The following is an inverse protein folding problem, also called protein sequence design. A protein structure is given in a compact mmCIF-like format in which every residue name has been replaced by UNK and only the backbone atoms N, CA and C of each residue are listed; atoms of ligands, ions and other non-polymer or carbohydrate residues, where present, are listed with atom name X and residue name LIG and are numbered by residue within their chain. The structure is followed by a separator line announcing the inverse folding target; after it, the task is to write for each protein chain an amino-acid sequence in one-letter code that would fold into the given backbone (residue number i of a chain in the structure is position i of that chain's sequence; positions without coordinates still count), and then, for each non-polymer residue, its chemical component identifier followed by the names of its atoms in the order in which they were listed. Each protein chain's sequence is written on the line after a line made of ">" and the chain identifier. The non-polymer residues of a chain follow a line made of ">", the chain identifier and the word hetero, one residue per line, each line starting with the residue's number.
data_IF_768656046078
#
_entry.id   IF_768656046078
#
_cell.length_a   1.000
_cell.length_b   1.000
_cell.length_c   1.000
_cell.angle_alpha   90.00
_cell.angle_beta   90.00
_cell.angle_gamma   90.00
#
_symmetry.space_group_name_H-M   'P 1'
#
loop_
_entity.id
_entity.type
_entity.pdbx_description
1 polymer ?
#
# COMPACT_ATOMS: atom_id res chain seq x y z
N UNK A 1 45.41 11.15 5.31
CA UNK A 1 44.63 10.64 3.81
C UNK A 1 44.19 9.47 3.87
N UNK A 2 45.22 8.09 3.74
CA UNK A 2 44.52 6.99 4.09
C UNK A 2 43.68 6.37 5.10
N UNK A 3 43.51 7.28 5.99
CA UNK A 3 42.60 6.55 7.22
C UNK A 3 41.04 7.30 6.27
N UNK A 4 41.31 8.72 5.63
CA UNK A 4 39.59 9.13 5.14
C UNK A 4 38.96 8.36 4.36
N UNK A 5 40.15 7.79 3.43
CA UNK A 5 39.52 6.69 2.33
C UNK A 5 39.04 5.56 2.46
N UNK A 6 39.89 5.32 3.75
CA UNK A 6 39.13 3.58 4.66
C UNK A 6 37.69 3.93 4.91
N UNK A 7 37.54 5.13 5.78
CA UNK A 7 36.59 5.53 6.54
C UNK A 7 35.25 5.84 5.13
N UNK A 8 35.68 6.91 4.06
CA UNK A 8 34.81 6.74 3.25
C UNK A 8 34.25 5.67 2.65
N UNK A 9 35.42 4.31 2.07
CA UNK A 9 35.12 3.55 1.68
C UNK A 9 33.78 2.07 2.70
N UNK A 10 34.57 2.71 4.01
CA UNK A 10 33.11 1.91 5.14
C UNK A 10 32.31 2.39 4.40
N UNK A 11 32.08 3.39 4.94
CA UNK A 11 30.48 4.34 4.22
C UNK A 11 29.77 4.02 3.54
N UNK A 12 30.56 3.91 1.98
CA UNK A 12 29.75 3.79 1.13
C UNK A 12 29.52 2.55 1.06
N UNK A 13 30.28 1.52 1.71
CA UNK A 13 29.54 0.19 1.96
C UNK A 13 28.22 -0.20 2.40
N UNK A 14 28.33 0.58 3.79
CA UNK A 14 27.25 0.93 4.91
C UNK A 14 25.64 1.62 3.82
N UNK A 15 26.11 2.75 2.92
CA UNK A 15 25.30 3.44 2.19
C UNK A 15 24.61 2.34 0.76
N UNK A 16 25.31 1.91 0.67
CA UNK A 16 25.54 0.31 -0.71
C UNK A 16 24.03 -0.80 -0.17
N UNK A 17 24.83 -0.50 1.04
CA UNK A 17 23.78 -2.01 2.18
C UNK A 17 22.61 -1.49 2.31
N UNK A 18 21.95 -0.09 2.67
CA UNK A 18 21.04 0.59 3.23
C UNK A 18 20.11 1.06 2.11
N UNK A 19 20.92 1.26 1.03
CA UNK A 19 20.21 1.60 -0.60
C UNK A 19 19.82 0.68 -0.88
N UNK A 20 20.08 -0.40 -0.94
CA UNK A 20 19.77 -1.97 -1.01
C UNK A 20 18.47 -2.19 -0.49
N UNK A 21 18.48 -2.28 0.63
CA UNK A 21 17.13 -2.74 1.43
C UNK A 21 16.20 -1.47 1.72
N UNK A 22 16.19 -0.36 1.35
CA UNK A 22 15.31 0.39 1.01
C UNK A 22 14.72 0.37 -0.59
N UNK A 23 15.45 -0.09 -1.32
CA UNK A 23 15.04 -0.42 -2.69
C UNK A 23 14.27 -1.14 -2.78
N UNK A 24 14.65 -2.83 -2.01
CA UNK A 24 14.05 -3.89 -1.64
C UNK A 24 12.36 -3.65 -1.17
N UNK A 25 12.04 -2.82 0.11
CA UNK A 25 11.15 -2.59 1.15
C UNK A 25 10.51 -1.70 0.17
N UNK A 26 10.71 -0.49 -0.93
CA UNK A 26 9.74 0.63 -1.69
C UNK A 26 9.49 -0.36 -2.70
N UNK A 27 10.00 -1.76 -2.76
CA UNK A 27 9.74 -2.65 -4.20
C UNK A 27 7.85 -3.32 -3.42
N UNK A 28 8.32 -3.43 -2.46
CA UNK A 28 7.74 -4.45 -1.63
C UNK A 28 6.24 -3.66 -1.32
N UNK A 29 6.41 -2.29 -0.86
CA UNK A 29 5.73 -1.70 -0.49
C UNK A 29 4.60 -1.31 -1.83
N UNK A 30 5.49 -0.91 -2.70
CA UNK A 30 4.45 -0.69 -4.02
C UNK A 30 3.78 -2.05 -4.43
N UNK A 31 4.06 -3.33 -4.94
CA UNK A 31 3.57 -4.32 -4.64
C UNK A 31 2.16 -4.84 -3.83
N UNK A 32 2.40 -4.38 -2.85
CA UNK A 32 1.45 -4.59 -1.58
C UNK A 32 0.70 -3.45 -1.86
N UNK A 33 0.50 -1.92 -2.28
CA UNK A 33 -0.06 -0.95 -2.88
C UNK A 33 -1.12 -1.26 -4.06
N UNK A 34 -0.16 -1.99 -5.25
CA UNK A 34 -0.55 -2.52 -6.34
C UNK A 34 -1.88 -3.38 -5.52
N UNK A 35 -1.66 -4.59 -5.03
CA UNK A 35 -2.76 -5.51 -4.56
C UNK A 35 -3.92 -5.06 -3.86
N UNK A 36 -4.11 -4.02 -2.95
CA UNK A 36 -5.00 -3.56 -2.46
C UNK A 36 -5.86 -2.55 -3.55
N UNK A 37 -5.52 -2.23 -4.63
CA UNK A 37 -5.74 -1.46 -5.44
C UNK A 37 -6.84 -2.39 -6.09
N UNK A 38 -6.17 -3.47 -6.68
CA UNK A 38 -6.69 -4.64 -7.22
C UNK A 38 -7.94 -5.37 -6.82
N UNK A 39 -7.56 -5.37 -5.07
CA UNK A 39 -8.99 -5.85 -4.24
C UNK A 39 -9.52 -5.06 -4.44
N UNK A 40 -9.83 -3.95 -4.66
CA UNK A 40 -10.70 -2.70 -4.45
C UNK A 40 -11.43 -2.46 -6.09
N UNK A 41 -10.67 -3.01 -6.46
CA UNK A 41 -11.07 -3.19 -8.39
C UNK A 41 -12.54 -3.99 -8.37
N UNK A 42 -11.87 -5.42 -8.15
CA UNK A 42 -12.16 -6.48 -7.84
C UNK A 42 -13.62 -6.43 -7.56
N UNK A 43 -13.99 -6.04 -6.04
CA UNK A 43 -15.08 -5.40 -5.40
C UNK A 43 -16.20 -4.91 -6.21
N UNK A 44 -15.47 -3.37 -6.81
CA UNK A 44 -16.12 -2.88 -7.37
C UNK A 44 -16.73 -3.78 -8.91
N UNK A 45 -15.99 -4.19 -9.83
CA UNK A 45 -16.78 -4.99 -11.00
C UNK A 45 -17.65 -5.79 -10.39
N UNK A 46 -17.83 -6.42 -9.11
CA UNK A 46 -19.29 -7.59 -9.03
C UNK A 46 -20.65 -6.32 -9.11
N UNK A 47 -20.39 -5.05 -8.92
CA UNK A 47 -21.22 -3.88 -9.08
C UNK A 47 -21.73 -3.57 -10.16
N UNK A 48 -22.86 -3.02 -10.28
CA UNK A 48 -23.31 -2.25 -11.81
C UNK A 48 -23.53 -0.92 -11.60
N UNK A 49 -23.48 -0.04 -12.28
CA UNK A 49 -23.81 1.62 -12.21
C UNK A 49 -23.17 1.92 -10.91
N UNK A 50 -24.21 2.88 -10.52
CA UNK A 50 -23.59 3.74 -9.46
C UNK A 50 -23.12 3.11 -7.89
N UNK A 51 -23.51 1.94 -7.89
CA UNK A 51 -23.21 1.44 -6.72
C UNK A 51 -21.72 0.49 -7.43
N UNK A 52 -21.14 0.29 -8.03
CA UNK A 52 -19.53 0.16 -8.75
C UNK A 52 -18.65 1.66 -7.98
N UNK A 53 -19.00 2.87 -8.11
CA UNK A 53 -18.08 3.88 -7.45
C UNK A 53 -18.56 4.54 -6.21
N UNK A 54 -19.26 4.19 -5.28
CA UNK A 54 -19.72 3.99 -4.34
C UNK A 54 -18.66 3.04 -3.29
N UNK A 55 -18.92 1.89 -4.05
CA UNK A 55 -18.19 0.87 -3.12
C UNK A 55 -16.88 0.91 -3.41
N UNK A 56 -15.72 2.05 -4.38
CA UNK A 56 -14.71 2.54 -4.66
C UNK A 56 -14.52 3.73 -3.72
N UNK A 57 -15.43 4.33 -3.36
CA UNK A 57 -15.33 6.00 -2.49
C UNK A 57 -15.25 5.20 -0.97
N UNK A 58 -16.07 4.40 -0.86
CA UNK A 58 -16.39 3.75 0.51
C UNK A 58 -14.88 2.96 0.57
N UNK A 59 -14.09 2.04 -0.20
CA UNK A 59 -13.23 1.35 0.21
C UNK A 59 -12.24 2.57 0.53
N UNK A 60 -11.89 3.76 -0.04
CA UNK A 60 -11.17 4.34 0.15
C UNK A 60 -11.16 4.69 0.89
N UNK A 61 -12.35 5.76 1.82
CA UNK A 61 -12.43 6.11 2.99
C UNK A 61 -12.24 4.86 4.51
N UNK A 62 -12.85 4.31 3.50
CA UNK A 62 -12.28 2.66 4.86
C UNK A 62 -10.61 2.89 5.33
N UNK A 63 -9.80 2.93 4.07
CA UNK A 63 -8.74 2.90 4.11
C UNK A 63 -7.68 4.04 4.57
N UNK A 64 -8.18 5.18 4.44
CA UNK A 64 -7.54 6.00 5.12
C UNK A 64 -8.35 6.27 6.34
N UNK A 65 -8.92 5.97 7.16
CA UNK A 65 -9.63 5.61 8.53
C UNK A 65 -8.58 4.32 9.73
N UNK A 66 -8.00 3.81 7.99
CA UNK A 66 -7.33 2.71 8.65
C UNK A 66 -8.85 1.63 9.44
N UNK A 67 -9.73 1.24 8.77
CA UNK A 67 -10.73 0.60 9.43
C UNK A 67 -10.78 -0.60 8.49
N UNK A 68 -10.10 -1.74 8.69
CA UNK A 68 -10.31 -2.68 8.15
C UNK A 68 -11.41 -3.69 8.03
N UNK A 69 -12.20 -3.47 9.09
CA UNK A 69 -13.34 -4.11 9.36
C UNK A 69 -14.35 -3.76 8.68
N UNK A 70 -14.51 -2.54 8.32
CA UNK A 70 -15.16 -1.65 7.53
C UNK A 70 -15.25 -2.03 6.36
N UNK A 71 -13.64 -2.13 5.57
CA UNK A 71 -13.43 -2.35 4.57
C UNK A 71 -13.97 -3.99 3.92
N UNK A 72 -13.98 -4.60 4.87
CA UNK A 72 -14.35 -6.13 4.69
C UNK A 72 -16.14 -6.46 4.66
N UNK A 73 -16.36 -5.60 5.43
CA UNK A 73 -18.31 -5.29 5.11
C UNK A 73 -18.25 -4.71 3.91
N UNK A 74 -17.59 -3.56 3.55
CA UNK A 74 -17.95 -2.83 2.30
C UNK A 74 -18.30 -3.90 1.06
N UNK A 75 -16.34 -4.58 1.40
CA UNK A 75 -16.72 -5.71 -0.13
C UNK A 75 -17.35 -6.47 -0.52
N UNK A 76 -18.19 -7.17 1.28
CA UNK A 76 -18.48 -8.05 1.17
C UNK A 76 -20.49 -8.06 1.02
N UNK A 77 -20.65 -6.70 1.72
CA UNK A 77 -22.23 -6.09 1.34
C UNK A 77 -22.57 -5.22 0.51
N UNK A 78 -21.68 -4.32 0.37
CA UNK A 78 -21.53 -3.08 -0.89
C UNK A 78 -22.06 -1.76 -0.16
N UNK A 79 -22.13 -1.87 1.31
CA UNK A 79 -22.99 -0.48 2.28
C UNK A 79 -21.72 0.03 2.88
N UNK A 80 -21.66 0.87 3.36
CA UNK A 80 -21.01 1.66 4.30
C UNK A 80 -21.61 0.56 5.54
N UNK A 81 -20.71 0.45 6.46
CA UNK A 81 -20.95 -0.12 8.16
C UNK A 81 -21.80 1.37 8.27
N UNK A 82 -22.96 1.81 8.54
CA UNK A 82 -23.71 2.35 9.97
C UNK A 82 -23.57 2.06 11.07
N UNK A 83 -22.34 2.86 11.72
CA UNK A 83 -22.55 2.23 13.11
C UNK A 83 -24.53 2.52 13.47
#
# INVERSE_FOLDING_TARGET
>A
MRRFYSELFSLNNQLLGEYTKRSTNHQALLDALKEVNSMIQLAARLRFGNAKSTVIAACRKAIKNNNIHALFYIIKTGKEEHQ
#
